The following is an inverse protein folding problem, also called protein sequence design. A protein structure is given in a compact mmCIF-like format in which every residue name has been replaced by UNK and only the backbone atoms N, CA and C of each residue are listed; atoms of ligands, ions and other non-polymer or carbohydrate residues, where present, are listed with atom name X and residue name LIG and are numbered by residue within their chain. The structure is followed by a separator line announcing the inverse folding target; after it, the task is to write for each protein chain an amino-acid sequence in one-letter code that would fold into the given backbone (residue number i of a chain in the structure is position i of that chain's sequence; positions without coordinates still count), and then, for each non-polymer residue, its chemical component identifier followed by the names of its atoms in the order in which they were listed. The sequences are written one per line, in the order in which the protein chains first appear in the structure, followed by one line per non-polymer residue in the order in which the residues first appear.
data_IF_700339233003
#
_entry.id   IF_700339233003
#
_cell.length_a   1.000
_cell.length_b   1.000
_cell.length_c   1.000
_cell.angle_alpha   90.00
_cell.angle_beta   90.00
_cell.angle_gamma   90.00
#
_symmetry.space_group_name_H-M   'P 1'
#
loop_
_entity.id
_entity.type
_entity.pdbx_description
1 polymer ?
#
# COMPACT_ATOMS: atom_id res chain seq x y z
N UNK A 1 -3.76 -8.96 9.95
CA UNK A 1 -2.90 -9.98 10.00
C UNK A 1 -2.21 -10.11 9.09
N UNK A 2 -0.81 -10.10 8.79
CA UNK A 2 -0.11 -10.41 7.24
C UNK A 2 0.55 -11.55 7.47
N UNK A 3 -0.23 -12.46 6.15
CA UNK A 3 0.97 -13.79 5.54
C UNK A 3 1.17 -13.23 4.32
N UNK A 4 2.15 -13.75 4.72
CA UNK A 4 3.52 -13.06 3.14
C UNK A 4 4.47 -14.74 2.96
N UNK A 5 5.22 -15.01 2.23
CA UNK A 5 6.16 -16.42 2.21
C UNK A 5 6.41 -16.35 0.65
N UNK A 6 6.83 -17.37 -0.10
CA UNK A 6 7.61 -18.07 -0.69
C UNK A 6 7.04 -17.86 -2.32
N UNK A 7 7.71 -17.02 -3.11
CA UNK A 7 6.94 -17.21 -4.49
C UNK A 7 7.38 -18.41 -5.31
N UNK A 8 7.63 -19.11 -4.72
CA UNK A 8 7.91 -20.90 -5.23
C UNK A 8 7.50 -21.58 -4.27
N UNK A 9 6.38 -21.56 -4.01
CA UNK A 9 5.91 -22.41 -2.51
C UNK A 9 5.76 -24.02 -2.49
N UNK A 10 5.90 -24.38 -1.87
CA UNK A 10 5.53 -26.01 -1.78
C UNK A 10 4.13 -26.02 -2.12
N UNK A 11 3.61 -27.57 -2.53
CA UNK A 11 1.88 -27.67 -2.21
C UNK A 11 1.55 -27.41 -0.83
N UNK A 12 2.70 -27.99 0.43
CA UNK A 12 1.61 -27.81 1.79
C UNK A 12 2.01 -26.54 2.08
N UNK A 13 3.01 -25.37 1.76
CA UNK A 13 2.76 -24.15 1.54
C UNK A 13 1.54 -23.18 0.82
N UNK A 14 1.43 -23.84 0.02
CA UNK A 14 -0.04 -23.04 -0.76
C UNK A 14 -0.84 -23.47 -0.17
N UNK A 15 -0.77 -24.58 0.35
CA UNK A 15 -2.50 -25.35 1.30
C UNK A 15 -2.54 -24.71 2.62
N UNK A 16 -0.88 -24.33 3.25
CA UNK A 16 -0.81 -23.60 4.59
C UNK A 16 -1.69 -22.07 4.27
N UNK A 17 -1.21 -21.79 3.47
CA UNK A 17 -1.38 -20.14 2.95
C UNK A 17 -3.31 -20.23 2.78
N UNK A 18 -3.49 -20.74 2.00
CA UNK A 18 -4.93 -20.85 2.00
C UNK A 18 -5.77 -21.41 3.13
N UNK A 19 -5.92 -21.92 4.27
CA UNK A 19 -6.23 -22.74 5.51
C UNK A 19 -5.93 -21.68 6.27
N UNK A 20 -4.85 -20.33 6.57
CA UNK A 20 -4.85 -19.87 7.47
C UNK A 20 -5.65 -18.19 7.41
N UNK A 21 -5.31 -18.34 6.07
CA UNK A 21 -6.22 -17.25 5.26
C UNK A 21 -8.05 -17.31 5.73
N UNK A 22 -8.80 -18.72 5.51
CA UNK A 22 -9.39 -19.15 5.71
C UNK A 22 -10.15 -18.98 7.19
N UNK A 23 -8.82 -19.44 8.20
CA UNK A 23 -9.17 -19.15 9.49
C UNK A 23 -9.75 -17.96 9.98
N UNK A 24 -8.63 -16.94 9.19
CA UNK A 24 -8.58 -15.34 9.95
C UNK A 24 -9.96 -15.17 9.25
N UNK A 25 -10.63 -15.25 8.09
CA UNK A 25 -11.67 -14.62 7.46
C UNK A 25 -12.87 -15.02 8.08
N UNK A 26 -12.99 -16.23 8.33
CA UNK A 26 -14.30 -16.88 9.82
C UNK A 26 -14.02 -15.70 10.81
N UNK A 27 -13.09 -15.61 11.22
CA UNK A 27 -13.14 -14.67 12.59
C UNK A 27 -13.26 -13.67 12.97
N UNK A 28 -13.20 -12.81 11.22
CA UNK A 28 -13.19 -11.42 11.03
C UNK A 28 -12.26 -10.79 11.28
N UNK A 29 -10.93 -11.64 10.70
CA UNK A 29 -9.66 -10.94 10.70
C UNK A 29 -8.62 -10.63 9.00
N UNK A 30 -9.09 -9.21 8.70
CA UNK A 30 -8.39 -8.37 7.52
C UNK A 30 -7.15 -9.49 7.42
N UNK A 31 -7.21 -9.96 6.05
CA UNK A 31 -5.66 -10.66 5.63
C UNK A 31 -4.99 -9.38 4.99
N UNK A 32 -3.85 -9.01 5.34
CA UNK A 32 -3.01 -7.99 4.20
C UNK A 32 -2.15 -9.06 3.76
N UNK A 33 -1.63 -8.68 2.84
CA UNK A 33 -0.57 -9.25 1.87
C UNK A 33 0.47 -8.17 0.88
N UNK A 34 1.12 -8.49 -0.13
CA UNK A 34 1.48 -8.03 -1.05
C UNK A 34 1.45 -8.30 -2.68
N UNK A 35 0.33 -9.24 -2.88
CA UNK A 35 0.00 -9.47 -4.17
C UNK A 35 0.75 -10.41 -4.79
N UNK A 36 1.92 -10.96 -4.40
CA UNK A 36 3.60 -11.26 -5.21
C UNK A 36 2.73 -12.58 -5.73
N UNK A 37 3.65 -13.83 -6.53
CA UNK A 37 3.08 -15.18 -6.87
C UNK A 37 3.29 -15.78 -5.44
N UNK A 38 2.43 -17.13 -5.36
CA UNK A 38 2.88 -17.94 -4.26
C UNK A 38 1.90 -17.36 -2.63
N UNK A 39 2.58 -17.42 -2.30
CA UNK A 39 1.88 -17.30 -1.00
C UNK A 39 0.81 -16.52 -0.65
N UNK A 40 1.30 -14.83 -1.05
CA UNK A 40 0.51 -13.55 -0.95
C UNK A 40 -0.69 -14.13 -1.80
N UNK A 41 -0.82 -14.67 -3.02
CA UNK A 41 -1.90 -14.95 -3.71
C UNK A 41 -2.82 -15.86 -3.65
N UNK A 42 -2.38 -16.86 -2.93
CA UNK A 42 -3.28 -18.35 -2.24
C UNK A 42 -3.53 -17.19 -0.99
N UNK A 43 -2.92 -16.47 -0.33
CA UNK A 43 -3.77 -15.52 0.96
C UNK A 43 -4.89 -15.08 0.83
N UNK A 44 -4.78 -14.44 -0.24
CA UNK A 44 -5.75 -13.02 -0.88
C UNK A 44 -7.01 -13.62 -1.82
N UNK A 45 -6.69 -14.80 -2.53
CA UNK A 45 -7.66 -15.76 -2.73
C UNK A 45 -8.63 -16.31 -2.28
N UNK A 46 -7.81 -17.11 -0.93
CA UNK A 46 -8.89 -17.80 -0.31
C UNK A 46 -9.45 -17.08 1.16
N UNK A 47 -8.90 -15.68 0.92
CA UNK A 47 -9.84 -14.66 1.90
C UNK A 47 -10.95 -14.33 1.27
N UNK A 48 -10.64 -13.90 0.13
CA UNK A 48 -12.06 -13.48 -0.95
C UNK A 48 -13.38 -14.71 -0.98
N UNK A 49 -12.57 -15.73 -1.28
CA UNK A 49 -13.19 -17.39 -1.54
C UNK A 49 -14.03 -17.31 -0.07
N UNK A 50 -13.81 -16.36 0.82
CA UNK A 50 -14.63 -17.18 2.17
C UNK A 50 -15.25 -15.78 2.66
N UNK A 51 -15.47 -15.04 1.62
CA UNK A 51 -16.02 -13.49 1.85
C UNK A 51 -15.75 -12.32 2.69
N UNK A 52 -14.07 -12.34 3.20
CA UNK A 52 -13.29 -12.19 3.76
C UNK A 52 -13.16 -10.44 3.03
N UNK A 53 -12.63 -9.78 3.82
CA UNK A 53 -11.84 -8.41 3.72
C UNK A 53 -10.30 -8.45 3.63
N UNK A 54 -9.83 -8.38 2.28
CA UNK A 54 -8.35 -8.48 1.96
C UNK A 54 -7.69 -7.02 2.10
N UNK A 55 -6.78 -6.62 1.87
CA UNK A 55 -5.76 -5.60 1.75
C UNK A 55 -4.83 -6.45 1.26
N UNK A 56 -4.19 -5.79 -0.45
CA UNK A 56 -3.03 -5.76 -0.95
C UNK A 56 -2.44 -4.65 -1.34
N UNK A 57 -1.02 -4.50 -0.63
CA UNK A 57 0.03 -3.16 -0.55
C UNK A 57 0.16 -3.89 -2.35
N UNK A 58 1.10 -2.70 -3.27
CA UNK A 58 1.72 -2.81 -4.35
C UNK A 58 2.49 -2.03 -4.60
N UNK A 59 3.80 -2.42 -4.99
CA UNK A 59 4.88 -1.59 -5.60
C UNK A 59 5.17 -0.82 -6.97
N UNK A 60 3.75 -0.26 -7.35
CA UNK A 60 3.50 -0.04 -8.63
C UNK A 60 2.51 0.84 -8.75
N UNK A 61 2.22 2.03 -9.46
CA UNK A 61 0.83 2.94 -9.60
C UNK A 61 -0.23 1.49 -9.85
N UNK A 62 -1.63 2.31 -9.02
CA UNK A 62 -2.49 1.63 -8.91
C UNK A 62 -3.30 1.08 -10.12
N UNK A 63 -2.91 1.59 -11.36
CA UNK A 63 -2.78 1.33 -13.00
C UNK A 63 -2.57 0.92 -13.51
N UNK A 64 -1.53 -0.31 -12.86
CA UNK A 64 -0.69 -1.01 -13.57
C UNK A 64 -0.36 -2.67 -12.17
N UNK A 65 -1.00 -3.51 -12.96
CA UNK A 65 -1.22 -4.56 -12.16
C UNK A 65 0.40 -5.60 -12.61
N UNK A 66 1.14 -5.64 -11.38
CA UNK A 66 1.93 -6.53 -11.07
C UNK A 66 1.65 -7.77 -10.15
N UNK A 67 2.26 -8.78 -10.26
CA UNK A 67 2.77 -9.10 -11.57
C UNK A 67 1.70 -9.84 -12.60
N UNK A 68 1.62 -9.05 -13.90
CA UNK A 68 0.86 -9.11 -14.64
C UNK A 68 -0.89 -10.43 -14.98
N UNK A 69 -0.09 -11.53 -15.05
CA UNK A 69 -0.43 -12.74 -14.54
C UNK A 69 -2.37 -12.17 -13.35
N UNK A 70 -1.87 -11.62 -12.76
CA UNK A 70 -2.76 -11.24 -11.11
C UNK A 70 -3.25 -10.05 -11.75
N UNK A 71 -3.92 -9.31 -13.26
CA UNK A 71 -5.32 -8.70 -12.91
C UNK A 71 -6.01 -8.86 -12.72
N UNK A 72 -6.35 -10.09 -12.89
CA UNK A 72 -8.09 -10.75 -12.18
C UNK A 72 -8.33 -10.33 -10.77
N UNK A 73 -7.10 -10.97 -10.35
CA UNK A 73 -7.24 -11.01 -8.67
C UNK A 73 -6.93 -9.79 -7.84
N UNK A 74 -6.35 -8.46 -8.70
CA UNK A 74 -6.10 -6.91 -8.20
C UNK A 74 -7.30 -6.51 -8.36
N UNK A 75 -8.34 -6.90 -9.60
CA UNK A 75 -10.02 -6.45 -9.68
C UNK A 75 -10.59 -7.02 -8.63
N UNK A 76 -10.41 -8.51 -8.43
CA UNK A 76 -11.15 -9.05 -6.99
C UNK A 76 -10.88 -8.70 -5.78
N UNK A 77 -9.64 -8.02 -5.59
CA UNK A 77 -9.36 -7.54 -4.07
C UNK A 77 -9.75 -6.36 -4.03
N UNK A 78 -9.96 -5.75 -5.07
CA UNK A 78 -10.27 -3.98 -5.43
C UNK A 78 -11.87 -4.26 -4.98
N UNK A 79 -12.56 -5.57 -4.82
CA UNK A 79 -14.21 -5.57 -5.23
C UNK A 79 -14.18 -5.93 -3.29
N UNK A 80 -13.59 -6.58 -2.85
CA UNK A 80 -13.75 -7.12 -1.57
C UNK A 80 -12.45 -6.80 -0.63
N UNK A 81 -11.85 -5.88 -0.85
CA UNK A 81 -11.56 -5.57 0.03
C UNK A 81 -10.06 -4.07 -0.32
N UNK A 82 -9.13 -3.94 -0.22
CA UNK A 82 -8.57 -2.78 -0.72
C UNK A 82 -7.07 -2.82 -1.69
N UNK A 83 -6.76 -2.39 -2.90
CA UNK A 83 -5.23 -2.29 -3.24
C UNK A 83 -5.05 -0.66 -2.91
N UNK A 84 -3.28 -0.85 -1.98
CA UNK A 84 -3.23 0.26 -1.78
C UNK A 84 -1.50 0.16 -2.30
N UNK A 85 -1.22 1.76 -2.98
CA UNK A 85 -0.14 2.13 -3.35
C UNK A 85 0.30 3.58 -2.90
N UNK A 86 1.73 3.46 -2.53
CA UNK A 86 2.24 5.09 -2.53
C UNK A 86 2.98 5.07 -3.74
N UNK A 87 2.37 4.89 -4.67
CA UNK A 87 3.46 5.48 -6.33
C UNK A 87 2.22 5.69 -6.87
N UNK A 88 2.56 7.16 -7.58
CA UNK A 88 1.44 7.50 -8.45
C UNK A 88 1.33 6.87 -9.82
N UNK A 89 0.01 7.07 -10.47
CA UNK A 89 -0.42 6.54 -11.70
C UNK A 89 1.12 6.28 -13.06
N UNK A 90 0.87 5.54 -13.45
CA UNK A 90 1.89 5.34 -14.11
C UNK A 90 3.40 4.61 -13.65
N UNK A 91 3.36 4.41 -12.32
CA UNK A 91 4.60 4.24 -11.54
C UNK A 91 4.84 2.47 -12.37
N UNK A 92 5.97 2.03 -12.63
CA UNK A 92 6.45 1.12 -13.44
C UNK A 92 6.95 0.08 -12.09
N UNK A 93 6.21 -1.11 -11.71
CA UNK A 93 7.27 -2.13 -10.74
C UNK A 93 8.77 -2.61 -11.05
N UNK A 94 9.86 -1.70 -10.27
CA UNK A 94 10.58 -1.62 -10.24
C UNK A 94 11.18 -2.58 -8.63
N UNK A 95 12.45 -3.31 -9.16
CA UNK A 95 12.60 -3.85 -8.36
C UNK A 95 12.95 -3.75 -6.42
N UNK A 96 13.61 -2.44 -6.48
CA UNK A 96 13.72 -1.67 -5.41
C UNK A 96 12.13 -1.33 -4.37
N UNK A 97 11.40 -0.73 -5.31
CA UNK A 97 9.98 -0.44 -4.56
C UNK A 97 9.50 -1.89 -3.83
N UNK A 98 9.91 -3.07 -4.11
CA UNK A 98 8.79 -4.31 -3.23
C UNK A 98 9.48 -4.50 -1.82
N UNK A 99 10.82 -4.15 -1.82
CA UNK A 99 10.99 -4.07 -0.22
C UNK A 99 10.50 -2.52 0.13
N UNK A 100 10.61 -1.61 -0.02
CA UNK A 100 10.41 -0.61 0.37
C UNK A 100 8.47 -0.44 0.91
N UNK A 101 8.05 -1.56 -0.06
CA UNK A 101 6.48 -1.80 -0.15
C UNK A 101 6.45 -2.15 1.16
N UNK A 102 7.10 -3.22 1.51
CA UNK A 102 6.99 -4.09 2.53
C UNK A 102 6.67 -3.78 4.09
N UNK A 103 7.31 -2.72 4.40
CA UNK A 103 7.24 -1.99 5.35
C UNK A 103 6.01 -1.80 5.67
N UNK A 104 5.02 -1.60 4.65
CA UNK A 104 3.48 -0.83 4.93
C UNK A 104 2.43 -2.29 5.48
N UNK A 105 3.45 -3.53 4.42
CA UNK A 105 2.75 -4.74 5.01
C UNK A 105 2.75 -5.07 6.27
N UNK A 106 3.71 -4.97 7.09
CA UNK A 106 4.05 -5.19 8.37
C UNK A 106 3.60 -4.39 9.36
N UNK A 107 3.34 -2.63 8.83
CA UNK A 107 2.91 -1.66 10.22
C UNK A 107 1.50 -1.81 10.18
N UNK A 108 0.61 -2.44 8.61
CA UNK A 108 -0.61 -2.14 8.66
C UNK A 108 -1.40 -3.90 9.65
N UNK A 109 -0.15 -4.32 10.05
CA UNK A 109 -0.44 -5.79 10.81
C UNK A 109 -0.13 -6.24 11.95
N UNK A 110 -0.82 -6.17 13.09
CA UNK A 110 -0.44 -6.50 14.59
C UNK A 110 0.32 -7.92 14.49
N UNK A 111 0.01 -8.79 13.59
CA UNK A 111 1.02 -9.88 13.54
C UNK A 111 1.39 -10.19 12.17
N UNK A 112 2.65 -10.86 11.98
CA UNK A 112 2.95 -11.55 10.51
C UNK A 112 3.38 -12.86 10.70
N UNK A 113 2.59 -13.65 9.47
CA UNK A 113 3.32 -15.30 9.42
C UNK A 113 3.65 -15.01 7.99
N UNK A 114 5.02 -15.85 8.15
CA UNK A 114 6.17 -16.39 7.16
C UNK A 114 5.72 -17.71 6.87
N UNK A 115 4.87 -17.64 5.62
CA UNK A 115 5.12 -19.27 5.44
C UNK A 115 5.71 -19.70 4.56
N UNK A 116 7.20 -20.55 4.51
CA UNK A 116 8.24 -20.67 3.85
C UNK A 116 8.97 -19.46 3.28
N UNK A 117 10.25 -19.38 3.41
CA UNK A 117 11.02 -18.21 3.07
C UNK A 117 12.61 -19.02 2.89
N UNK A 118 12.93 -18.87 1.58
CA UNK A 118 14.48 -19.19 1.24
C UNK A 118 15.34 -18.24 1.91
N UNK A 119 16.67 -17.92 1.89
CA UNK A 119 17.55 -17.26 2.18
C UNK A 119 17.46 -16.29 1.81
N UNK A 120 17.29 -15.82 0.70
CA UNK A 120 16.86 -14.61 -0.48
C UNK A 120 15.65 -13.93 -0.35
N UNK A 121 14.90 -14.51 0.39
CA UNK A 121 12.87 -14.35 0.20
C UNK A 121 13.07 -12.75 0.63
N UNK A 122 12.27 -12.29 -0.40
CA UNK A 122 11.62 -10.85 0.16
C UNK A 122 10.55 -10.91 1.47
N UNK A 123 10.04 -12.21 1.64
CA UNK A 123 9.36 -12.15 3.04
C UNK A 123 10.11 -12.08 4.30
N UNK A 124 11.88 -11.91 4.20
CA UNK A 124 12.41 -12.25 5.33
C UNK A 124 12.70 -10.54 5.79
N UNK A 125 12.50 -9.67 4.52
CA UNK A 125 12.54 -8.64 4.64
C UNK A 125 11.29 -7.86 5.67
N UNK A 126 9.98 -8.57 5.26
CA UNK A 126 8.86 -7.97 5.60
C UNK A 126 8.97 -8.73 7.59
N UNK A 127 9.46 -9.55 7.86
CA UNK A 127 9.58 -10.52 9.30
C UNK A 127 10.69 -9.62 9.42
N UNK A 128 12.04 -8.61 8.98
CA UNK A 128 12.56 -7.95 9.82
C UNK A 128 11.99 -6.25 10.18
N UNK A 129 11.31 -5.93 9.14
CA UNK A 129 10.33 -4.69 9.57
C UNK A 129 9.49 -4.90 10.84
N UNK A 130 8.67 -6.14 10.70
CA UNK A 130 7.50 -6.40 12.15
C UNK A 130 8.21 -6.33 12.89
N UNK A 131 9.62 -6.98 13.13
CA UNK A 131 10.38 -7.10 14.76
C UNK A 131 10.84 -5.93 14.32
N UNK A 132 11.28 -4.73 14.01
CA UNK A 132 12.26 -3.61 14.60
C UNK A 132 10.77 -2.68 15.01
N UNK A 133 9.67 -3.10 15.01
CA UNK A 133 8.05 -2.49 14.80
C UNK A 133 8.13 -2.95 16.25
N UNK A 134 8.45 -3.83 16.48
CA UNK A 134 7.39 -4.62 17.58
C UNK A 134 6.44 -5.56 17.56
N UNK A 135 6.10 -5.95 16.12
CA UNK A 135 5.14 -6.77 15.92
C UNK A 135 5.59 -8.62 15.69
N UNK A 136 4.28 -9.14 16.45
CA UNK A 136 4.92 -10.66 16.68
C UNK A 136 4.80 -11.45 15.29
N UNK A 137 5.86 -12.30 14.81
CA UNK A 137 6.56 -12.97 13.26
C UNK A 137 6.44 -14.37 14.30
N UNK A 138 5.23 -15.08 13.09
CA UNK A 138 5.00 -16.53 13.74
C UNK A 138 5.49 -17.13 12.03
N UNK A 139 6.38 -18.03 12.43
CA UNK A 139 7.16 -18.88 10.95
C UNK A 139 6.43 -20.18 11.32
N UNK A 140 5.65 -20.59 9.87
CA UNK A 140 5.32 -21.93 9.14
C UNK A 140 6.90 -22.91 9.19
N UNK A 141 7.53 -23.80 10.21
CA UNK A 141 8.04 -24.16 9.55
C UNK A 141 7.88 -25.42 9.02
N UNK A 142 8.60 -25.34 7.64
CA UNK A 142 8.27 -26.76 7.04
C UNK A 142 9.41 -27.64 6.49
N UNK A 143 9.52 -28.66 5.68
CA UNK A 143 10.64 -29.22 5.73
C UNK A 143 11.82 -28.47 6.04
N UNK A 144 12.92 -28.63 6.75
CA UNK A 144 14.04 -28.21 6.99
C UNK A 144 14.63 -28.43 6.00
N UNK A 145 15.24 -29.51 5.40
CA UNK A 145 15.97 -29.70 4.28
C UNK A 145 16.08 -29.00 2.79
N UNK A 146 14.67 -28.26 2.74
CA UNK A 146 14.56 -27.67 1.60
C UNK A 146 15.14 -26.56 1.27
N UNK A 147 15.40 -26.13 -0.35
CA UNK A 147 15.64 -24.82 -0.16
C UNK A 147 14.59 -23.54 0.07
N UNK A 148 13.73 -24.09 0.22
CA UNK A 148 12.25 -22.92 0.71
C UNK A 148 12.05 -22.82 2.42
N UNK A 149 13.24 -23.66 3.17
CA UNK A 149 12.96 -23.98 4.61
C UNK A 149 14.39 -23.09 5.13
N UNK A 150 15.31 -22.79 4.77
CA UNK A 150 16.52 -22.40 5.41
C UNK A 150 16.57 -20.52 5.81
N UNK A 151 15.48 -19.95 5.19
CA UNK A 151 15.49 -18.32 5.34
C UNK A 151 14.45 -18.44 6.65
N UNK A 152 13.31 -19.54 6.67
CA UNK A 152 12.11 -19.74 7.47
C UNK A 152 12.97 -20.47 9.00
N UNK A 153 13.58 -20.85 8.74
CA UNK A 153 14.59 -21.52 10.07
C UNK A 153 15.90 -20.94 10.38
N UNK A 154 16.41 -19.47 9.71
CA UNK A 154 16.85 -18.44 10.32
C UNK A 154 16.17 -17.62 11.02
N UNK A 155 15.08 -17.54 10.95
CA UNK A 155 13.85 -16.60 11.33
C UNK A 155 13.66 -16.54 12.65
N UNK A 156 13.81 -18.63 12.60
CA UNK A 156 13.90 -18.80 14.30
C UNK A 156 14.38 -18.82 14.99
N UNK A 157 15.93 -19.74 14.78
CA UNK A 157 17.27 -20.39 15.26
C UNK A 157 17.74 -18.51 15.70
N UNK A 158 18.14 -18.27 14.39
CA UNK A 158 18.59 -16.60 14.97
C UNK A 158 18.20 -15.61 14.90
N UNK A 159 16.84 -14.95 14.71
CA UNK A 159 15.95 -13.99 15.13
C UNK A 159 14.92 -14.10 15.77
N UNK A 160 15.11 -15.15 16.78
CA UNK A 160 14.05 -15.26 17.44
C UNK A 160 12.53 -15.50 17.08
N UNK A 161 12.06 -15.65 15.64
CA UNK A 161 11.11 -15.71 15.63
C UNK A 161 9.71 -16.97 15.91
N UNK A 162 8.85 -16.98 16.36
CA UNK A 162 8.07 -17.77 17.06
C UNK A 162 7.76 -18.86 15.93
N UNK A 163 7.63 -20.28 15.96
CA UNK A 163 7.02 -20.97 15.76
C UNK A 163 5.45 -21.11 15.42
N UNK A 164 5.40 -21.19 14.66
CA UNK A 164 3.71 -21.47 14.11
C UNK A 164 3.14 -22.73 14.44
N UNK A 165 2.69 -23.23 15.71
CA UNK A 165 2.22 -24.50 15.86
C UNK A 165 0.88 -24.89 16.26
N UNK A 166 0.22 -23.61 16.40
CA UNK A 166 -1.25 -23.84 16.63
C UNK A 166 -2.20 -22.70 15.85
N UNK A 167 -3.11 -22.77 15.55
CA UNK A 167 -4.52 -21.71 14.95
C UNK A 167 -4.79 -20.48 16.04
N UNK A 168 -4.82 -20.85 16.77
CA UNK A 168 -5.00 -19.93 18.23
C UNK A 168 -3.91 -18.63 17.88
N UNK A 169 -3.01 -18.92 17.50
CA UNK A 169 -2.03 -17.83 16.93
C UNK A 169 -2.33 -17.07 16.28
N UNK A 170 -3.22 -17.41 14.92
CA UNK A 170 -3.61 -16.60 14.05
C UNK A 170 -4.35 -15.68 14.50
N UNK A 171 -5.19 -16.16 16.09
CA UNK A 171 -5.70 -14.69 16.29
C UNK A 171 -4.67 -13.60 17.06
N UNK A 172 -5.25 -12.38 16.57
CA UNK A 172 -5.42 -10.95 17.84
C UNK A 172 -5.16 -11.59 19.01
N UNK A 173 -4.38 -10.29 19.94
CA UNK A 173 -4.53 -10.60 21.50
C UNK A 173 -5.74 -9.63 21.84
N UNK A 174 -6.23 -10.34 22.79
CA UNK A 174 -7.12 -9.02 23.59
C UNK A 174 -8.30 -9.21 22.42
N UNK A 175 -9.12 -7.91 23.54
CA UNK A 175 -10.75 -7.96 22.90
C UNK A 175 -10.81 -7.70 21.57
N UNK A 176 -10.11 -7.56 20.60
CA UNK A 176 -10.23 -7.43 19.14
C UNK A 176 -11.78 -7.97 18.31
N UNK A 177 -12.24 -8.99 18.66
CA UNK A 177 -13.43 -9.16 18.48
C UNK A 177 -14.84 -8.57 19.24
N UNK A 178 -14.63 -7.74 20.36
CA UNK A 178 -15.66 -6.43 20.73
C UNK A 178 -15.69 -5.76 20.27
N UNK A 179 -13.97 -5.26 19.44
CA UNK A 179 -14.10 -3.71 18.69
C UNK A 179 -15.17 -3.38 17.32
N UNK A 180 -14.88 -4.49 16.79
CA UNK A 180 -15.64 -5.06 15.52
C UNK A 180 -17.07 -5.52 15.57
N UNK A 181 -17.39 -6.03 16.91
CA UNK A 181 -19.27 -6.18 17.23
C UNK A 181 -19.72 -4.66 17.37
N UNK A 182 -19.16 -3.82 17.98
CA UNK A 182 -19.82 -2.81 18.37
C UNK A 182 -19.67 -1.89 17.36
N UNK A 183 -18.89 -1.87 16.14
CA UNK A 183 -18.82 -0.73 15.13
C UNK A 183 -19.99 -1.83 13.84
N UNK A 184 -19.70 -2.77 13.71
CA UNK A 184 -20.72 -3.59 13.25
C UNK A 184 -22.18 -3.72 13.53
N UNK A 185 -22.42 -3.44 14.34
CA UNK A 185 -24.04 -3.06 15.65
C UNK A 185 -24.36 -1.43 14.63
N UNK A 186 -22.85 -0.60 14.78
CA UNK A 186 -23.10 0.89 15.08
C UNK A 186 -23.35 0.92 13.12
N UNK A 187 -22.87 0.62 12.63
CA UNK A 187 -23.15 0.34 11.19
C UNK A 187 -24.49 -0.03 10.58
N UNK A 188 -24.69 -1.00 11.12
CA UNK A 188 -26.24 -1.38 10.54
C UNK A 188 -27.36 -0.73 11.70
N UNK A 189 -27.42 -0.14 12.54
CA UNK A 189 -27.66 0.94 12.99
C UNK A 189 -27.68 2.17 12.16
N UNK A 190 -27.21 2.54 11.62
CA UNK A 190 -26.63 4.00 10.87
C UNK A 190 -27.36 3.59 9.53
N UNK A 191 -26.84 2.43 9.17
CA UNK A 191 -28.05 1.83 7.42
C UNK A 191 -29.58 1.93 7.52
N UNK A 192 -29.87 1.26 9.20
CA UNK A 192 -31.23 1.20 9.28
C UNK A 192 -32.06 2.74 9.67
N UNK A 193 -31.03 3.84 10.21
CA UNK A 193 -31.34 5.27 10.39
C UNK A 193 -31.22 6.08 8.93
N UNK A 194 -30.67 5.53 8.08
CA UNK A 194 -30.27 6.47 6.82
C UNK A 194 -31.21 5.88 5.69
N UNK A 195 -31.67 4.30 5.73
CA UNK A 195 -33.00 3.94 5.24
C UNK A 195 -34.23 5.07 5.50
N UNK A 196 -34.68 4.75 7.03
CA UNK A 196 -35.62 5.50 7.33
C UNK A 196 -35.56 6.96 6.96
N UNK A 197 -35.13 7.32 6.28
CA UNK A 197 -35.15 8.77 5.62
C UNK A 197 -35.83 9.16 4.29
N UNK A 198 -35.94 7.80 3.31
CA UNK A 198 -35.82 7.40 2.10
C UNK A 198 -37.97 7.04 2.12
N UNK A 199 -38.38 7.80 2.90
CA UNK A 199 -39.70 8.12 2.32
C UNK A 199 -40.16 9.13 1.82
N UNK A 200 -40.59 8.83 0.22
CA UNK A 200 -41.99 10.14 -0.15
C UNK A 200 -40.91 10.86 -1.38
N UNK A 201 -40.22 10.14 -2.13
CA UNK A 201 -40.02 10.68 -3.82
C UNK A 201 -40.54 9.36 -4.85
N UNK A 202 -42.23 9.71 -5.54
CA UNK A 202 -42.17 8.79 -6.15
C UNK A 202 -41.68 9.12 -7.52
N UNK A 203 -40.68 8.72 -8.19
CA UNK A 203 -40.59 8.30 -9.37
C UNK A 203 -39.83 7.37 -9.93
N UNK A 204 -40.34 6.64 -10.56
CA UNK A 204 -40.23 4.99 -11.22
C UNK A 204 -39.58 5.59 -12.41
N UNK A 205 -38.28 5.55 -12.55
CA UNK A 205 -37.68 5.38 -13.99
C UNK A 205 -36.66 3.89 -14.00
N UNK A 206 -37.07 3.19 -14.69
CA UNK A 206 -36.12 2.17 -14.81
C UNK A 206 -34.60 2.69 -16.15
N UNK A 207 -33.61 2.72 -15.60
CA UNK A 207 -31.97 3.16 -16.21
C UNK A 207 -31.61 1.39 -15.89
N UNK A 208 -31.23 1.26 -17.52
CA UNK A 208 -30.80 -0.22 -17.97
C UNK A 208 -29.18 0.49 -17.76
N UNK A 209 -28.26 -0.82 -17.35
CA UNK A 209 -26.86 -0.70 -17.23
C UNK A 209 -25.89 -0.75 -18.44
N UNK A 210 -25.38 0.56 -18.92
CA UNK A 210 -25.05 0.06 -20.05
C UNK A 210 -23.64 -0.96 -20.09
N UNK A 211 -23.70 -1.03 -21.95
CA UNK A 211 -23.33 -2.44 -22.09
C UNK A 211 -21.68 -1.88 -22.23
N UNK A 212 -20.56 -3.04 -21.80
CA UNK A 212 -19.39 -2.65 -21.86
C UNK A 212 -18.83 -2.75 -23.58
N UNK A 213 -18.11 -1.17 -23.76
CA UNK A 213 -17.79 -1.20 -25.06
C UNK A 213 -16.68 -1.73 -25.20
N UNK A 214 -16.52 -2.43 -26.20
CA UNK A 214 -15.17 -3.70 -26.82
C UNK A 214 -14.49 -2.75 -27.30
N UNK A 215 -13.22 -1.73 -26.34
CA UNK A 215 -11.81 -1.99 -27.03
C UNK A 215 -10.75 -2.40 -27.63
N UNK A 216 -10.80 -2.31 -29.43
CA UNK A 216 -9.63 -2.80 -29.87
C UNK A 216 -8.93 -2.06 -29.91
N UNK A 217 -7.10 -2.76 -29.10
CA UNK A 217 -5.91 -2.20 -29.74
C UNK A 217 -5.54 -2.04 -31.50
N UNK A 218 -4.66 -0.48 -31.72
CA UNK A 218 -4.41 -0.53 -32.33
C UNK A 218 -2.81 -0.53 -32.46
N UNK A 219 -2.08 -1.10 -32.85
CA UNK A 219 -0.82 -1.50 -33.12
C UNK A 219 0.02 -0.17 -33.51
N UNK A 220 1.31 -0.26 -32.81
CA UNK A 220 2.45 1.01 -33.85
C UNK A 220 2.65 2.22 -33.31
N UNK A 221 3.61 2.37 -32.64
CA UNK A 221 5.15 3.01 -32.69
C UNK A 221 6.23 2.38 -32.06
N UNK A 222 7.37 2.27 -32.71
CA UNK A 222 8.82 1.34 -32.35
C UNK A 222 9.33 2.96 -32.29
N UNK A 223 9.28 3.57 -31.14
CA UNK A 223 10.82 4.43 -31.56
C UNK A 223 12.18 3.73 -30.24
N UNK A 224 13.19 3.16 -30.98
CA UNK A 224 14.25 3.52 -30.99
C UNK A 224 14.58 5.02 -30.47
N UNK A 225 15.36 4.69 -29.21
CA UNK A 225 16.48 6.14 -28.30
C UNK A 225 17.57 5.56 -27.93
N UNK A 226 18.95 6.40 -28.41
CA UNK A 226 20.42 5.80 -27.97
C UNK A 226 20.67 6.47 -26.69
N UNK A 227 21.28 6.30 -25.86
CA UNK A 227 22.28 7.15 -24.49
C UNK A 227 22.51 8.53 -25.51
N UNK A 228 22.96 9.37 -24.31
CA UNK A 228 24.26 8.67 -23.63
C UNK A 228 24.33 9.74 -22.35
N UNK A 229 25.58 9.53 -21.47
CA UNK A 229 26.57 10.16 -20.70
C UNK A 229 26.58 10.61 -19.32
N UNK A 230 27.50 10.19 -18.66
CA UNK A 230 27.85 10.65 -16.92
C UNK A 230 27.99 12.26 -16.55
N UNK A 231 27.37 12.60 -15.88
CA UNK A 231 28.50 13.44 -14.82
C UNK A 231 27.97 13.53 -13.59
N UNK A 232 29.36 14.31 -12.52
CA UNK A 232 29.74 14.02 -11.50
C UNK A 232 28.51 14.78 -10.27
N UNK A 233 28.56 14.58 -9.13
CA UNK A 233 28.87 15.00 -7.94
C UNK A 233 28.26 17.02 -7.85
N UNK A 234 28.05 17.25 -7.08
CA UNK A 234 28.04 18.00 -5.77
C UNK A 234 27.48 19.16 -4.90
N UNK A 235 27.48 18.35 -3.69
CA UNK A 235 27.13 18.90 -2.59
C UNK A 235 27.50 20.46 -2.04
N UNK A 236 26.88 21.77 -2.26
CA UNK A 236 27.20 22.93 -1.66
C UNK A 236 26.37 23.68 -1.37
N UNK A 237 25.69 24.16 -0.08
CA UNK A 237 25.68 25.33 0.60
C UNK A 237 24.36 25.73 0.29
N UNK A 238 23.42 25.18 2.09
CA UNK A 238 22.67 26.58 2.51
C UNK A 238 23.51 27.40 2.36
N UNK A 239 23.00 29.09 2.50
CA UNK A 239 22.93 29.92 3.52
C UNK A 239 22.17 31.10 2.39
N UNK A 240 21.37 31.59 3.31
CA UNK A 240 20.47 33.02 2.85
C UNK A 240 18.98 32.98 3.02
N UNK A 241 18.58 33.27 4.40
CA UNK A 241 17.10 33.49 4.76
C UNK A 241 16.82 34.00 6.21
N UNK A 242 17.41 35.36 6.46
CA UNK A 242 17.54 35.49 7.95
C UNK A 242 16.17 36.31 8.34
N UNK A 243 15.77 36.70 7.45
CA UNK A 243 14.51 37.56 7.45
C UNK A 243 12.99 37.39 7.10
N UNK A 244 12.67 36.43 7.31
CA UNK A 244 11.38 35.64 7.21
C UNK A 244 10.45 35.92 8.22
N UNK A 245 8.82 36.18 7.22
CA UNK A 245 7.66 36.24 8.36
C UNK A 245 7.44 34.73 8.94
N UNK A 246 6.65 34.72 9.59
CA UNK A 246 6.20 33.36 10.34
C UNK A 246 5.65 32.19 9.56
N UNK A 247 5.23 33.30 8.25
CA UNK A 247 4.02 32.38 7.69
C UNK A 247 5.44 31.77 6.34
N UNK A 248 6.01 33.13 6.17
CA UNK A 248 7.26 32.23 5.19
C UNK A 248 8.13 31.11 6.09
N UNK A 249 8.46 31.29 6.57
CA UNK A 249 9.39 30.29 7.24
C UNK A 249 8.44 29.27 7.32
N UNK A 250 7.13 28.79 6.93
CA UNK A 250 6.69 27.67 7.17
C UNK A 250 6.30 27.26 5.13
N UNK A 251 6.30 28.68 4.55
CA UNK A 251 6.00 28.14 3.07
C UNK A 251 7.59 27.60 2.18
N UNK A 252 8.35 28.46 2.58
CA UNK A 252 9.72 28.26 2.13
C UNK A 252 10.47 26.84 1.84
N UNK A 253 10.48 26.22 3.03
CA UNK A 253 10.62 24.66 2.93
C UNK A 253 10.09 23.98 2.16
N UNK A 254 8.51 24.32 2.26
CA UNK A 254 7.88 23.35 1.53
C UNK A 254 8.16 23.51 -0.25
N UNK A 255 9.07 24.77 -0.79
CA UNK A 255 9.23 24.67 -1.98
C UNK A 255 10.56 24.76 -2.25
N UNK A 256 10.64 23.57 -3.32
CA UNK A 256 11.95 23.34 -3.12
C UNK A 256 12.36 23.69 -5.03
N UNK A 257 13.68 23.76 -5.30
CA UNK A 257 13.81 24.07 -6.17
C UNK A 257 13.48 23.44 -7.77
N UNK A 258 12.38 22.73 -7.31
CA UNK A 258 11.69 22.00 -8.58
C UNK A 258 10.07 22.44 -7.93
N UNK A 259 9.57 22.58 -9.17
CA UNK A 259 8.26 22.93 -9.46
C UNK A 259 7.02 22.52 -8.57
N UNK A 260 6.39 22.82 -7.63
CA UNK A 260 5.59 22.03 -7.04
C UNK A 260 4.38 22.85 -7.09
N UNK A 261 3.36 21.64 -7.09
CA UNK A 261 2.38 22.32 -7.16
C UNK A 261 1.34 23.28 -6.29
N UNK A 262 0.79 23.83 -5.99
CA UNK A 262 -0.07 24.66 -4.59
C UNK A 262 -0.73 23.46 -3.68
N UNK A 263 -0.85 22.43 -4.52
CA UNK A 263 -1.98 21.36 -3.59
C UNK A 263 -0.80 20.77 -2.54
N UNK A 264 0.43 20.09 -2.94
CA UNK A 264 1.74 20.30 -2.42
C UNK A 264 1.91 21.06 -1.58
N UNK A 265 2.24 22.35 -1.41
CA UNK A 265 2.36 23.30 -0.79
C UNK A 265 1.37 23.55 0.64
N UNK A 266 0.12 23.24 0.19
CA UNK A 266 -0.98 23.71 1.02
C UNK A 266 -0.68 22.28 2.46
N UNK A 267 -0.50 21.39 1.24
CA UNK A 267 -0.27 19.64 2.37
C UNK A 267 0.80 20.03 3.45
N UNK A 268 1.99 20.54 2.63
CA UNK A 268 2.81 20.59 3.56
C UNK A 268 3.69 21.56 4.11
N UNK A 269 3.10 22.91 4.20
CA UNK A 269 2.97 23.73 5.10
C UNK A 269 1.94 23.95 6.07
N UNK A 270 0.90 22.92 5.99
CA UNK A 270 -0.45 23.02 6.68
C UNK A 270 -1.60 23.95 6.58
N UNK A 271 -1.15 25.43 5.60
CA UNK A 271 -1.88 26.15 5.30
C UNK A 271 -2.65 25.70 4.30
N UNK A 272 -4.40 26.54 4.29
CA UNK A 272 -5.50 26.06 3.40
C UNK A 272 -5.41 27.04 2.38
N UNK A 273 -5.28 26.68 0.94
CA UNK A 273 -5.33 26.50 -0.19
C UNK A 273 -5.59 28.22 -0.65
N UNK A 274 -7.05 28.93 -0.09
CA UNK A 274 -7.26 30.20 -0.26
C UNK A 274 -6.75 31.20 0.72
N UNK A 275 -5.85 30.54 1.65
CA UNK A 275 -4.86 31.51 2.39
C UNK A 275 -3.36 31.71 1.59
N UNK A 276 -3.38 30.51 1.38
CA UNK A 276 -1.73 29.90 0.35
C UNK A 276 -1.37 30.84 -0.68
N UNK A 277 -2.66 31.13 -1.61
CA UNK A 277 -2.90 31.82 -2.91
C UNK A 277 -2.50 33.64 -2.75
N UNK A 278 -2.62 33.80 -1.52
CA UNK A 278 -2.59 35.54 -1.25
C UNK A 278 -1.11 36.20 -0.89
N UNK A 279 -0.66 34.69 0.03
CA UNK A 279 0.81 34.91 0.44
C UNK A 279 1.80 34.36 -0.74
N UNK A 280 1.54 33.56 -1.82
CA UNK A 280 2.56 33.33 -2.86
C UNK A 280 2.27 34.23 -3.91
N UNK A 281 1.26 35.08 -4.17
CA UNK A 281 1.17 36.04 -4.90
C UNK A 281 2.08 37.20 -4.58
N UNK A 282 2.28 37.38 -3.33
CA UNK A 282 2.92 38.59 -1.96
C UNK A 282 4.10 38.13 -2.37
N UNK A 283 4.52 36.85 -2.35
CA UNK A 283 6.13 36.12 -2.15
C UNK A 283 6.76 35.93 -3.59
N UNK A 284 5.82 36.43 -4.56
CA UNK A 284 6.02 36.25 -6.16
C UNK A 284 6.50 38.02 -6.72
N UNK A 285 5.76 38.65 -5.94
CA UNK A 285 5.77 40.32 -5.82
C UNK A 285 7.39 40.72 -5.41
N UNK A 286 7.78 39.86 -4.57
CA UNK A 286 9.03 40.35 -3.53
C UNK A 286 9.86 39.45 -4.34
N UNK A 287 10.01 38.70 -5.52
CA UNK A 287 10.42 37.93 -5.92
C UNK A 287 11.35 36.74 -5.01
N UNK A 288 10.67 36.26 -4.25
CA UNK A 288 11.30 35.14 -3.91
C UNK A 288 10.87 33.68 -4.20
N UNK A 289 9.40 33.73 -5.36
CA UNK A 289 9.33 32.73 -5.91
C UNK A 289 9.00 33.14 -7.48
N UNK A 290 8.67 31.84 -8.38
CA UNK A 290 8.02 32.18 -9.52
C UNK A 290 7.50 30.99 -9.96
N UNK A 291 5.99 31.70 -10.33
CA UNK A 291 5.17 31.06 -10.81
C UNK A 291 5.42 29.92 -11.98
N UNK A 292 4.57 29.62 -12.05
CA UNK A 292 5.15 28.29 -13.73
C UNK A 292 3.28 27.67 -14.40
N UNK A 293 3.15 27.69 -15.70
CA UNK A 293 2.46 27.00 -15.53
C UNK A 293 1.47 26.02 -15.21
N UNK A 294 0.22 26.17 -14.54
CA UNK A 294 -0.65 24.94 -14.11
C UNK A 294 -0.41 25.13 -12.55
N UNK A 295 -0.54 26.61 -12.08
CA UNK A 295 -0.33 26.64 -10.59
C UNK A 295 1.38 26.01 -9.89
N UNK A 296 1.81 26.32 -10.44
CA UNK A 296 3.36 25.50 -9.89
C UNK A 296 4.02 26.83 -9.35
N UNK A 297 4.82 26.27 -8.68
CA UNK A 297 5.88 27.76 -7.38
C UNK A 297 7.18 26.82 -7.47
N UNK A 298 7.93 27.34 -7.96
CA UNK A 298 9.37 27.48 -7.39
C UNK A 298 10.20 28.09 -6.82
N UNK A 299 11.23 28.42 -6.06
CA UNK A 299 12.14 29.53 -5.44
C UNK A 299 13.21 30.14 -6.60
N UNK A 300 12.84 31.56 -6.50
CA UNK A 300 13.61 31.96 -7.08
C UNK A 300 15.50 32.61 -6.28
N UNK A 301 16.41 31.86 -7.30
CA UNK A 301 17.60 32.19 -6.42
C UNK A 301 18.18 33.07 -6.47
#
# INVERSE_FOLDING_TARGET
FAIVGSRRCTREGRRAAQEFAQVLTREGVTVVSGMAKGVDSYAHVACIRSGGYTVAFVGCGLDICYPAEHSQLMAAIARSGAVISEYPPGSPARAEHFPARNRLISSWSDKVLVIEAGEKSGALITADFARKEGREVLVLTGDAGGSAGKGSLRLVQDEGAKVFSDHDQLLPDGEWKQVFARESVKRSEDRLKAGRRVTRSSNARKASLPEAGVFKPTSENRGKWSGPAKTESASKKNQEFADLSPTEKLIIPSISQRPKSIESISFESGIPQGALLRQLATMEVEGMIRSLPGARYVITT
#
